data_IF_000339233675
#
_entry.id   IF_000339233675
#
_cell.length_a   1.000
_cell.length_b   1.000
_cell.length_c   1.000
_cell.angle_alpha   90.00
_cell.angle_beta   90.00
_cell.angle_gamma   90.00
#
_symmetry.space_group_name_H-M   'P 1'
#
loop_
_entity.id
_entity.type
_entity.pdbx_description
1 polymer ?
#
# COMPACT_ATOMS: atom_id res chain seq x y z
N UNK A 1 -17.93 -36.83 -32.27
CA UNK A 1 -17.87 -35.84 -32.47
C UNK A 1 -17.39 -34.64 -31.20
N UNK A 2 -16.20 -33.95 -30.94
CA UNK A 2 -15.63 -33.37 -29.69
C UNK A 2 -16.70 -32.75 -28.74
N UNK A 3 -16.68 -33.26 -27.74
CA UNK A 3 -15.94 -32.37 -26.56
C UNK A 3 -16.25 -31.34 -25.99
N UNK A 4 -16.93 -30.73 -25.34
CA UNK A 4 -17.42 -30.13 -24.29
C UNK A 4 -16.01 -29.51 -24.07
N UNK A 5 -15.69 -28.52 -24.73
CA UNK A 5 -14.62 -27.56 -24.28
C UNK A 5 -15.45 -26.18 -23.38
N UNK A 6 -15.28 -26.79 -21.75
CA UNK A 6 -15.96 -25.12 -21.11
C UNK A 6 -13.99 -24.64 -21.13
N UNK A 7 -14.80 -23.29 -21.91
CA UNK A 7 -13.71 -22.25 -22.15
C UNK A 7 -13.76 -21.48 -20.49
N UNK A 8 -13.01 -22.44 -19.37
CA UNK A 8 -12.50 -21.60 -17.95
C UNK A 8 -11.52 -21.13 -18.80
N UNK A 9 -11.28 -19.72 -19.52
CA UNK A 9 -10.36 -18.82 -19.05
C UNK A 9 -10.09 -18.61 -18.08
N UNK A 10 -8.79 -19.20 -17.65
CA UNK A 10 -8.56 -18.55 -16.25
C UNK A 10 -8.39 -17.44 -15.94
N UNK A 11 -9.06 -16.98 -15.19
CA UNK A 11 -9.34 -15.07 -14.73
C UNK A 11 -6.95 -15.12 -13.84
N UNK A 12 -6.29 -14.95 -15.19
CA UNK A 12 -4.88 -14.40 -14.66
C UNK A 12 -5.93 -13.18 -13.77
N UNK A 13 -4.95 -13.36 -12.16
CA UNK A 13 -5.20 -12.52 -11.18
C UNK A 13 -4.39 -10.91 -11.97
N UNK A 14 -5.44 -9.98 -12.61
CA UNK A 14 -4.57 -9.11 -12.66
C UNK A 14 -3.54 -8.67 -11.71
N UNK A 15 -2.49 -8.16 -11.90
CA UNK A 15 -2.02 -7.92 -10.75
C UNK A 15 -2.38 -6.27 -10.43
N UNK A 16 -2.60 -6.23 -9.19
CA UNK A 16 -3.18 -5.26 -8.55
C UNK A 16 -2.54 -3.96 -8.61
N UNK A 17 -2.50 -3.04 -9.23
CA UNK A 17 -1.59 -1.94 -9.31
C UNK A 17 -1.71 -1.06 -7.98
N UNK A 18 -0.63 -0.54 -7.14
CA UNK A 18 -0.98 0.49 -6.07
C UNK A 18 -0.67 2.02 -6.01
N UNK A 19 -0.90 3.33 -6.20
CA UNK A 19 -0.74 4.38 -6.32
C UNK A 19 -0.24 4.77 -4.89
N UNK A 20 0.95 5.58 -5.10
CA UNK A 20 1.29 6.83 -3.17
C UNK A 20 0.14 7.87 -3.71
N UNK A 21 -0.81 8.18 -2.59
CA UNK A 21 -0.62 9.60 -2.78
C UNK A 21 -0.54 10.22 -1.80
N UNK A 22 0.29 11.39 -1.89
CA UNK A 22 1.07 11.74 -0.44
C UNK A 22 0.51 13.89 -0.60
N UNK A 23 -0.22 13.78 0.71
CA UNK A 23 -0.35 15.05 1.06
C UNK A 23 0.74 15.63 2.14
N UNK A 24 1.30 16.55 1.78
CA UNK A 24 2.33 17.51 2.83
C UNK A 24 2.03 18.85 3.58
N UNK A 25 2.20 18.72 4.58
CA UNK A 25 2.05 20.23 5.18
C UNK A 25 3.90 20.30 5.71
N UNK A 26 3.68 21.61 6.88
CA UNK A 26 5.01 21.67 6.91
C UNK A 26 5.55 21.36 8.14
N UNK A 27 4.42 20.44 8.70
CA UNK A 27 4.73 19.61 10.43
C UNK A 27 4.82 18.00 9.87
N UNK A 28 3.80 17.80 9.12
CA UNK A 28 3.64 15.91 8.51
C UNK A 28 3.19 15.94 7.51
N UNK A 29 3.79 14.52 7.01
CA UNK A 29 3.17 14.26 6.21
C UNK A 29 2.18 13.12 6.19
N UNK A 30 1.12 13.11 4.96
CA UNK A 30 0.02 12.04 5.28
C UNK A 30 0.45 11.35 3.78
N UNK A 31 0.42 9.72 4.00
CA UNK A 31 0.41 8.95 2.86
C UNK A 31 -0.68 8.25 2.48
N UNK A 32 -1.00 7.85 1.55
CA UNK A 32 -2.32 6.86 1.23
C UNK A 32 -1.49 6.02 0.14
N UNK A 33 -1.69 4.57 0.73
CA UNK A 33 -1.71 3.52 -0.20
C UNK A 33 -2.92 3.19 -0.70
N UNK A 34 -3.68 3.38 -2.11
CA UNK A 34 -3.92 2.61 -2.51
C UNK A 34 -4.25 1.84 -3.67
N UNK A 35 -5.28 0.79 -3.98
CA UNK A 35 -5.48 0.30 -5.27
C UNK A 35 -5.67 1.17 -6.15
N UNK A 36 -5.43 0.89 -7.57
CA UNK A 36 -5.95 1.42 -8.75
C UNK A 36 -6.81 0.65 -9.16
N UNK A 37 -8.49 0.80 -8.34
CA UNK A 37 -9.55 -0.07 -8.70
C UNK A 37 -10.70 1.18 -8.39
N UNK A 38 -11.70 0.87 -8.79
CA UNK A 38 -13.11 1.33 -9.24
C UNK A 38 -13.52 0.80 -7.58
N UNK A 39 -13.52 -0.36 -7.43
CA UNK A 39 -14.23 -0.78 -6.38
C UNK A 39 -13.26 -0.33 -5.01
N UNK A 40 -14.13 0.05 -3.97
CA UNK A 40 -14.27 0.67 -2.27
C UNK A 40 -12.93 -0.61 -1.82
N UNK A 41 -11.84 -0.32 -1.42
CA UNK A 41 -10.75 -1.18 -0.70
C UNK A 41 -10.95 -1.14 0.71
N UNK A 42 -10.95 -1.85 1.59
CA UNK A 42 -10.66 -1.36 3.18
C UNK A 42 -9.59 -0.98 3.30
N UNK A 43 -9.48 -0.46 4.49
CA UNK A 43 -8.27 -0.06 4.97
C UNK A 43 -7.15 -0.78 5.69
N UNK A 44 -6.66 -1.83 5.34
CA UNK A 44 -6.07 -2.63 5.53
C UNK A 44 -4.87 -2.42 6.92
N UNK A 45 -4.23 -1.21 7.33
CA UNK A 45 -3.47 -0.22 7.97
C UNK A 45 -3.75 0.86 8.37
N UNK A 46 -2.77 1.45 8.98
CA UNK A 46 -3.27 2.78 9.48
C UNK A 46 -1.97 2.63 10.72
N UNK A 47 -1.04 3.74 10.45
CA UNK A 47 -0.10 3.89 11.34
C UNK A 47 0.88 5.22 11.37
N UNK A 48 1.19 5.89 12.73
CA UNK A 48 2.02 6.77 12.26
C UNK A 48 3.38 6.38 12.82
N UNK A 49 4.27 7.29 11.89
CA UNK A 49 6.04 6.83 12.38
C UNK A 49 6.55 8.48 12.95
N UNK A 50 7.45 8.16 13.61
CA UNK A 50 7.83 9.36 13.42
C UNK A 50 9.25 9.41 14.11
N UNK A 51 10.58 9.88 13.88
CA UNK A 51 11.91 9.30 14.25
C UNK A 51 12.33 8.01 14.41
N UNK A 52 11.60 7.10 12.95
CA UNK A 52 11.75 5.89 13.40
C UNK A 52 11.07 4.94 14.36
N UNK A 53 10.29 5.60 15.30
CA UNK A 53 9.44 4.78 16.36
C UNK A 53 7.84 4.95 15.33
N UNK A 54 7.45 3.64 15.03
CA UNK A 54 5.98 3.29 14.34
C UNK A 54 4.58 3.02 15.47
N UNK A 55 3.61 3.66 15.18
CA UNK A 55 2.73 3.70 16.60
C UNK A 55 1.50 3.05 15.32
N UNK A 56 1.30 1.77 15.52
CA UNK A 56 0.26 1.44 15.09
C UNK A 56 -1.29 1.59 15.11
N UNK A 57 -2.06 2.24 14.19
CA UNK A 57 -3.57 3.08 15.04
C UNK A 57 -4.58 2.00 14.07
N UNK A 58 -4.48 1.40 13.36
CA UNK A 58 -5.12 0.35 12.82
C UNK A 58 -4.20 -0.20 12.52
N UNK A 59 -4.67 -1.79 12.49
CA UNK A 59 -4.10 -3.29 11.63
C UNK A 59 -2.62 -2.93 11.28
N UNK A 60 -1.56 -3.69 12.08
CA UNK A 60 -0.07 -3.20 11.45
C UNK A 60 0.49 -4.68 10.75
N UNK A 61 1.32 -4.63 10.09
CA UNK A 61 2.22 -5.64 10.02
C UNK A 61 3.81 -4.85 10.26
N UNK A 62 4.70 -6.06 10.00
CA UNK A 62 5.73 -5.34 10.05
C UNK A 62 6.44 -4.53 8.54
N UNK A 63 6.02 -5.07 7.57
CA UNK A 63 6.03 -4.33 6.18
C UNK A 63 5.62 -2.72 6.01
N UNK A 64 4.44 -2.90 6.49
CA UNK A 64 4.04 -1.44 6.47
C UNK A 64 4.09 -0.46 7.79
N UNK A 65 5.12 -1.35 8.74
CA UNK A 65 5.87 -0.74 9.64
C UNK A 65 7.40 -0.28 8.99
N UNK A 66 7.75 -1.04 8.33
CA UNK A 66 9.26 -0.60 7.69
C UNK A 66 9.44 0.64 6.64
N UNK A 67 8.00 0.72 5.70
CA UNK A 67 7.56 1.80 4.39
C UNK A 67 6.98 2.83 5.61
N UNK A 68 6.58 2.92 6.75
CA UNK A 68 6.19 4.22 7.35
C UNK A 68 7.44 4.75 8.08
N UNK A 69 8.38 3.80 8.19
CA UNK A 69 10.07 4.15 8.80
C UNK A 69 10.70 5.22 7.71
N UNK A 70 10.80 4.07 6.38
CA UNK A 70 11.17 4.89 5.11
C UNK A 70 10.75 6.07 4.57
N UNK A 71 9.77 6.13 4.36
CA UNK A 71 8.78 7.51 4.19
C UNK A 71 9.42 8.33 5.39
N UNK A 72 9.23 8.47 6.46
CA UNK A 72 9.41 9.50 7.39
C UNK A 72 11.11 9.52 7.34
N UNK A 73 11.92 8.92 6.95
CA UNK A 73 13.28 9.07 7.04
C UNK A 73 13.59 9.64 5.91
N UNK A 74 12.64 9.26 4.66
CA UNK A 74 13.15 10.02 3.38
C UNK A 74 12.81 11.43 3.56
N UNK A 75 11.40 11.64 3.57
CA UNK A 75 10.52 12.90 3.96
C UNK A 75 11.15 13.60 4.95
N UNK A 76 12.02 13.48 5.71
CA UNK A 76 12.72 13.89 7.21
C UNK A 76 11.60 14.46 8.32
N UNK A 77 10.03 13.53 8.03
CA UNK A 77 9.15 14.28 8.58
C UNK A 77 8.28 13.70 9.25
N UNK A 78 7.43 13.38 10.46
CA UNK A 78 6.25 12.58 10.90
C UNK A 78 5.34 12.27 9.91
N UNK A 79 5.32 11.21 9.81
CA UNK A 79 4.69 10.55 8.54
C UNK A 79 3.24 9.59 8.77
N UNK A 80 2.01 9.99 8.76
CA UNK A 80 0.60 9.14 9.04
C UNK A 80 0.73 8.39 7.49
N UNK A 81 0.50 6.76 7.56
CA UNK A 81 0.57 5.89 6.71
C UNK A 81 -1.01 5.25 6.90
N UNK A 82 -1.40 5.52 6.30
CA UNK A 82 -2.80 3.94 5.38
C UNK A 82 -2.66 3.50 4.19
N UNK A 83 -3.03 2.42 4.50
CA UNK A 83 -2.94 1.44 3.26
C UNK A 83 -4.29 0.46 3.03
N UNK A 84 -4.78 0.67 1.99
CA UNK A 84 -6.37 -0.24 1.87
C UNK A 84 -5.21 -1.52 0.90
N UNK A 85 -5.86 -2.47 0.80
CA UNK A 85 -5.61 -3.75 0.17
C UNK A 85 -6.35 -4.22 0.36
N UNK A 86 -6.43 -5.11 -0.59
CA UNK A 86 -7.94 -5.90 -1.01
C UNK A 86 -7.26 -8.16 -0.51
N UNK A 87 -6.03 -7.85 -0.70
CA UNK A 87 -5.19 -8.93 0.20
C UNK A 87 -3.54 -8.60 0.05
N UNK A 88 -3.37 -8.95 1.21
CA UNK A 88 -1.81 -8.64 1.81
C UNK A 88 -0.61 -8.89 0.79
N UNK A 89 -0.51 -8.50 -0.55
CA UNK A 89 0.76 -8.83 -1.64
C UNK A 89 1.12 -7.45 -1.12
N UNK A 90 2.36 -7.34 -0.11
CA UNK A 90 3.33 -6.41 0.26
C UNK A 90 4.40 -6.08 -0.15
N UNK A 91 4.66 -7.12 -1.70
CA UNK A 91 6.13 -7.34 -2.28
C UNK A 91 5.86 -6.42 -3.68
N UNK A 92 4.44 -6.68 -4.42
CA UNK A 92 4.81 -5.44 -5.54
C UNK A 92 4.15 -4.15 -4.68
N UNK A 93 3.52 -3.94 -3.81
CA UNK A 93 3.35 -2.89 -3.12
C UNK A 93 4.23 -1.75 -2.89
N UNK A 94 5.44 -2.42 -1.94
CA UNK A 94 6.90 -1.68 -1.99
C UNK A 94 7.68 -1.87 -2.58
N UNK A 95 7.42 -2.35 -4.07
CA UNK A 95 8.62 -1.77 -5.36
C UNK A 95 7.81 -0.80 -5.91
N UNK A 96 6.68 -1.14 -6.18
CA UNK A 96 5.77 -0.04 -6.76
C UNK A 96 5.97 1.50 -5.74
N UNK A 97 5.81 1.43 -4.72
CA UNK A 97 5.95 2.46 -4.00
C UNK A 97 7.61 2.87 -3.93
N UNK A 98 8.37 2.04 -3.86
CA UNK A 98 9.64 2.54 -3.45
C UNK A 98 9.96 3.50 -5.23
N UNK A 99 9.79 3.16 -6.39
CA UNK A 99 10.04 3.45 -7.68
C UNK A 99 9.77 4.81 -8.00
N UNK A 100 8.20 5.35 -6.75
CA UNK A 100 7.80 6.45 -7.22
C UNK A 100 8.26 7.71 -6.02
N UNK A 101 9.12 7.19 -4.97
CA UNK A 101 9.64 8.62 -4.28
C UNK A 101 10.90 8.43 -4.48
N UNK A 102 11.49 8.02 -5.17
CA UNK A 102 13.15 8.09 -6.48
C UNK A 102 13.46 9.51 -6.65
#
# INVERSE_FOLDING_TARGET
MASMMAMMAGAAAAETRYKLEVTTTEKLVTCYVVPDTVDPVPLGAYVYCIQGMVVPLVGANDDVAKLAQLLSKKLNKPVYLSVSVDQWDMVSLFQDIMAEID
#
